data_IF_854249929881
#
_entry.id   IF_854249929881
#
_cell.length_a   1.000
_cell.length_b   1.000
_cell.length_c   1.000
_cell.angle_alpha   90.00
_cell.angle_beta   90.00
_cell.angle_gamma   90.00
#
_symmetry.space_group_name_H-M   'P 1'
#
loop_
_entity.id
_entity.type
_entity.pdbx_description
1 polymer ?
#
# COMPACT_ATOMS: atom_id res chain seq x y z
N UNK A 1 13.62 -0.97 -39.53
CA UNK A 1 14.04 0.29 -38.65
C UNK A 1 13.12 0.40 -37.60
N UNK A 2 11.67 -0.28 -37.88
CA UNK A 2 10.93 -0.10 -36.79
C UNK A 2 11.15 -1.68 -35.55
N UNK A 3 11.53 -2.77 -36.09
CA UNK A 3 12.00 -3.67 -35.47
C UNK A 3 12.18 -2.95 -33.93
N UNK A 4 13.63 -2.62 -33.93
CA UNK A 4 14.64 -1.66 -32.76
C UNK A 4 14.25 -1.10 -32.09
N UNK A 5 12.81 -0.70 -32.30
CA UNK A 5 12.14 0.52 -31.46
C UNK A 5 11.16 -0.27 -30.15
N UNK A 6 10.73 -1.63 -31.13
CA UNK A 6 9.75 -2.20 -30.00
C UNK A 6 10.44 -3.46 -29.22
N UNK A 7 11.92 -3.92 -29.70
CA UNK A 7 12.59 -4.47 -28.37
C UNK A 7 13.05 -3.80 -27.27
N UNK A 8 13.92 -2.28 -27.60
CA UNK A 8 14.02 -1.48 -26.73
C UNK A 8 13.17 -1.47 -25.72
N UNK A 9 11.97 -1.11 -26.27
CA UNK A 9 10.46 -0.51 -25.44
C UNK A 9 10.11 -1.68 -24.30
N UNK A 10 10.43 -3.03 -24.35
CA UNK A 10 9.94 -4.26 -23.79
C UNK A 10 10.97 -4.39 -22.69
N UNK A 11 11.82 -3.92 -23.18
CA UNK A 11 13.60 -4.12 -22.57
C UNK A 11 12.93 -3.20 -20.52
N UNK A 12 12.73 -2.25 -21.28
CA UNK A 12 12.52 -0.67 -20.07
C UNK A 12 11.54 -1.34 -19.26
N UNK A 13 10.12 -1.83 -19.96
CA UNK A 13 8.49 -1.92 -18.82
C UNK A 13 9.49 -3.04 -17.78
N UNK A 14 10.06 -4.50 -18.86
CA UNK A 14 10.20 -5.66 -17.38
C UNK A 14 11.55 -4.79 -16.46
N UNK A 15 12.19 -4.40 -16.19
CA UNK A 15 13.13 -3.00 -15.80
C UNK A 15 12.36 -2.58 -14.83
N UNK A 16 11.46 -1.78 -14.98
CA UNK A 16 10.56 -0.91 -13.93
C UNK A 16 9.72 -1.86 -13.12
N UNK A 17 9.07 -3.03 -13.81
CA UNK A 17 8.21 -3.60 -12.68
C UNK A 17 8.99 -4.67 -12.17
N UNK A 18 10.06 -5.12 -12.66
CA UNK A 18 11.18 -5.59 -11.45
C UNK A 18 12.00 -4.99 -10.17
N UNK A 19 11.97 -3.90 -10.78
CA UNK A 19 12.54 -2.79 -9.78
C UNK A 19 11.50 -2.35 -8.57
N UNK A 20 10.02 -2.13 -8.99
CA UNK A 20 9.09 -1.69 -8.13
C UNK A 20 8.97 -2.47 -7.08
N UNK A 21 8.96 -4.05 -7.47
CA UNK A 21 8.51 -5.25 -6.92
C UNK A 21 9.71 -5.71 -5.70
N UNK A 22 11.18 -5.16 -6.20
CA UNK A 22 12.24 -5.50 -4.93
C UNK A 22 12.10 -3.96 -4.29
N UNK A 23 11.40 -3.40 -4.18
CA UNK A 23 11.44 -1.80 -3.60
C UNK A 23 10.98 -2.43 -1.91
N UNK A 24 10.09 -3.18 -1.90
CA UNK A 24 9.07 -3.46 -0.78
C UNK A 24 8.68 -5.23 -0.61
N UNK A 25 10.10 -6.08 -0.69
CA UNK A 25 10.11 -7.43 -0.67
C UNK A 25 9.89 -7.83 0.70
N UNK A 26 9.17 -8.54 1.42
CA UNK A 26 8.84 -9.18 2.65
C UNK A 26 8.77 -10.52 2.19
N UNK A 27 8.57 -11.06 1.30
CA UNK A 27 7.77 -12.08 1.32
C UNK A 27 8.52 -13.01 1.91
N UNK A 28 10.15 -13.22 1.63
CA UNK A 28 10.79 -13.86 2.55
C UNK A 28 10.67 -13.90 3.81
N UNK A 29 10.82 -12.79 4.42
CA UNK A 29 10.30 -12.81 6.09
C UNK A 29 9.26 -13.83 6.67
N UNK A 30 8.06 -13.36 5.49
CA UNK A 30 7.16 -14.03 6.51
C UNK A 30 6.87 -15.86 5.79
N UNK A 31 7.62 -15.50 4.93
CA UNK A 31 7.69 -17.74 4.26
C UNK A 31 8.37 -18.23 5.36
N UNK A 32 9.49 -17.33 5.94
CA UNK A 32 9.91 -18.58 7.28
C UNK A 32 9.16 -18.58 8.60
N UNK A 33 8.57 -17.30 8.50
CA UNK A 33 6.95 -17.77 9.67
C UNK A 33 5.79 -18.45 9.11
N UNK A 34 6.09 -19.54 8.10
CA UNK A 34 4.68 -20.29 7.14
C UNK A 34 3.80 -19.35 7.04
N UNK A 35 4.03 -17.92 6.67
CA UNK A 35 2.78 -17.23 6.25
C UNK A 35 3.16 -17.00 4.66
N UNK A 36 3.15 -17.33 4.08
CA UNK A 36 3.50 -17.03 2.53
C UNK A 36 1.74 -16.91 1.71
N UNK A 37 0.84 -17.08 2.05
CA UNK A 37 -0.40 -16.88 1.81
C UNK A 37 -1.60 -16.96 3.64
N UNK A 38 -2.31 -15.17 2.52
CA UNK A 38 -2.45 -15.33 4.28
C UNK A 38 -4.22 -14.47 4.14
N UNK A 39 -5.31 -15.03 4.65
CA UNK A 39 -6.96 -14.40 4.67
C UNK A 39 -7.02 -13.69 4.82
N UNK A 40 -7.03 -12.27 4.03
CA UNK A 40 -7.32 -10.82 4.66
C UNK A 40 -8.73 -10.77 4.40
N UNK A 41 -9.31 -9.47 4.80
CA UNK A 41 -10.83 -8.50 4.52
C UNK A 41 -10.13 -8.34 3.51
N UNK A 42 -11.16 -9.05 2.51
CA UNK A 42 -10.95 -8.00 0.85
C UNK A 42 -12.19 -7.01 1.13
N UNK A 43 -11.89 -5.82 0.30
CA UNK A 43 -12.70 -4.93 0.24
C UNK A 43 -13.93 -5.38 -0.63
N UNK A 44 -14.20 -6.06 -1.48
CA UNK A 44 -15.00 -6.52 -2.97
C UNK A 44 -15.97 -7.30 -2.43
N UNK A 45 -15.67 -8.62 -1.28
CA UNK A 45 -16.74 -9.66 -1.26
C UNK A 45 -17.68 -9.75 -0.08
N UNK A 46 -18.83 -9.13 -0.18
CA UNK A 46 -19.64 -9.45 1.18
C UNK A 46 -19.92 -10.46 1.32
N UNK A 47 -19.42 -11.36 1.02
CA UNK A 47 -19.16 -13.15 1.59
C UNK A 47 -17.81 -13.40 2.45
N UNK A 48 -17.99 -13.55 3.81
CA UNK A 48 -16.88 -13.80 4.68
C UNK A 48 -16.53 -15.54 4.47
N UNK A 49 -17.48 -16.25 3.95
CA UNK A 49 -16.70 -17.39 3.80
C UNK A 49 -16.38 -17.52 1.90
N UNK A 50 -16.05 -16.93 1.25
CA UNK A 50 -15.28 -16.78 0.27
C UNK A 50 -13.41 -16.31 -0.16
N UNK A 51 -12.90 -16.13 1.15
CA UNK A 51 -12.05 -15.24 1.10
C UNK A 51 -10.97 -16.43 1.17
N UNK A 52 -10.08 -16.70 -0.38
CA UNK A 52 -9.01 -16.86 -1.29
C UNK A 52 -7.97 -16.90 -0.26
N UNK A 53 -7.19 -17.35 -0.03
CA UNK A 53 -5.78 -17.22 0.41
C UNK A 53 -4.75 -16.35 -1.08
N UNK A 54 -4.79 -15.24 -0.13
CA UNK A 54 -3.98 -14.48 -1.28
C UNK A 54 -2.14 -13.61 -0.80
N UNK A 55 -1.56 -13.77 -1.67
CA UNK A 55 0.36 -13.56 -1.26
C UNK A 55 0.08 -12.48 -0.16
N UNK A 56 1.07 -13.39 0.77
CA UNK A 56 0.66 -12.24 2.43
C UNK A 56 1.75 -10.80 2.13
N UNK A 57 2.46 -10.77 0.90
CA UNK A 57 2.62 -9.21 0.58
C UNK A 57 1.33 -8.38 -0.14
N UNK A 58 0.22 -9.33 -0.93
CA UNK A 58 -0.95 -8.02 -1.10
C UNK A 58 -1.41 -8.23 0.20
N UNK A 59 -1.89 -9.24 1.02
CA UNK A 59 -2.44 -8.80 2.41
C UNK A 59 -2.01 -8.10 3.10
N UNK A 60 -0.96 -7.48 3.45
CA UNK A 60 0.17 -6.83 4.27
C UNK A 60 -0.55 -5.35 3.86
N UNK A 61 0.22 -5.08 2.26
CA UNK A 61 -0.64 -4.32 1.39
C UNK A 61 -2.37 -3.12 1.66
N UNK A 62 -2.85 -4.11 1.64
CA UNK A 62 -4.34 -4.14 1.73
C UNK A 62 -4.75 -3.60 3.31
N UNK A 63 -3.88 -4.43 4.34
CA UNK A 63 -4.13 -4.01 5.30
C UNK A 63 -3.62 -2.85 6.13
N UNK A 64 -2.59 -2.41 5.48
CA UNK A 64 -1.50 -1.33 5.75
C UNK A 64 -2.69 0.23 5.24
N UNK A 65 -2.92 -0.50 3.80
CA UNK A 65 -3.60 1.08 2.65
C UNK A 65 -5.01 1.07 3.94
N UNK A 66 -5.72 -0.18 4.16
CA UNK A 66 -7.11 0.03 4.91
C UNK A 66 -6.87 1.26 6.33
N UNK A 67 -6.02 0.56 6.99
CA UNK A 67 -5.48 1.15 8.58
C UNK A 67 -5.34 3.08 8.18
N UNK A 68 -4.35 3.08 7.10
CA UNK A 68 -4.21 4.85 6.58
C UNK A 68 -5.61 5.21 6.60
N UNK A 69 -6.30 4.56 5.58
CA UNK A 69 -7.39 5.44 5.18
C UNK A 69 -8.68 5.63 6.04
N UNK A 70 -8.75 4.60 7.49
CA UNK A 70 -9.33 4.29 8.65
C UNK A 70 -9.04 5.35 9.43
N UNK A 71 -7.61 5.61 10.01
CA UNK A 71 -7.49 7.26 10.26
C UNK A 71 -7.39 8.58 9.33
N UNK A 72 -7.61 8.32 8.10
CA UNK A 72 -7.83 9.65 7.74
C UNK A 72 -9.16 9.53 8.17
N UNK A 73 -10.18 8.84 7.94
CA UNK A 73 -11.76 9.11 7.67
C UNK A 73 -12.32 9.08 8.92
N UNK A 74 -11.08 8.88 9.96
CA UNK A 74 -11.94 9.06 11.38
C UNK A 74 -11.12 10.70 11.83
N UNK A 75 -10.86 11.62 10.78
CA UNK A 75 -10.19 12.93 11.02
C UNK A 75 -11.45 13.88 10.73
N UNK A 76 -12.09 14.26 12.36
CA UNK A 76 -12.94 14.98 12.14
C UNK A 76 -12.50 16.01 11.18
N UNK A 77 -13.61 16.45 10.30
CA UNK A 77 -13.08 17.83 9.16
C UNK A 77 -13.66 19.06 9.95
N UNK A 78 -13.98 19.35 11.13
CA UNK A 78 -14.26 20.63 12.06
C UNK A 78 -13.39 21.94 11.10
N UNK A 79 -12.20 21.74 10.39
CA UNK A 79 -11.78 23.08 9.73
C UNK A 79 -11.05 22.20 8.04
N UNK A 80 -10.90 23.51 7.23
CA UNK A 80 -10.38 23.97 6.29
C UNK A 80 -9.10 24.15 6.59
N UNK A 81 -8.44 23.97 5.68
CA UNK A 81 -7.05 24.21 5.71
C UNK A 81 -6.76 25.31 4.28
N UNK A 82 -6.35 26.60 4.41
CA UNK A 82 -5.77 27.48 3.33
C UNK A 82 -4.31 26.48 2.80
N UNK A 83 -4.39 26.19 1.96
CA UNK A 83 -3.08 25.52 1.13
C UNK A 83 -2.36 26.54 -0.16
N UNK A 84 -1.52 27.20 -0.31
CA UNK A 84 -0.98 27.97 -1.03
C UNK A 84 -0.29 27.00 -1.97
N UNK A 85 -0.65 27.10 -3.42
CA UNK A 85 0.27 26.45 -4.69
C UNK A 85 1.12 27.50 -4.98
N UNK A 86 2.65 26.88 -5.09
CA UNK A 86 3.66 27.70 -4.94
C UNK A 86 3.41 28.73 -6.93
N UNK A 87 2.58 28.19 -7.58
CA UNK A 87 2.87 28.75 -9.03
C UNK A 87 1.58 29.82 -9.21
N UNK A 88 0.26 29.17 -8.22
CA UNK A 88 -0.87 30.33 -7.74
C UNK A 88 -1.18 30.87 -6.35
N UNK A 89 -0.82 32.38 -6.58
CA UNK A 89 -1.57 32.87 -4.94
C UNK A 89 -2.60 32.70 -4.78
N UNK A 90 -3.50 31.77 -5.45
CA UNK A 90 -4.79 31.32 -4.95
C UNK A 90 -4.62 30.16 -3.83
N UNK A 91 -5.71 30.15 -2.85
CA UNK A 91 -5.55 30.18 -1.80
C UNK A 91 -6.35 28.93 -2.25
N UNK A 92 -6.51 27.22 -1.75
CA UNK A 92 -7.21 26.23 -2.20
C UNK A 92 -7.79 26.16 -0.42
N UNK A 93 -8.96 25.80 -0.41
CA UNK A 93 -9.25 25.27 0.78
C UNK A 93 -9.46 23.55 0.58
N UNK A 94 -8.90 23.27 1.42
CA UNK A 94 -8.85 21.50 1.68
C UNK A 94 -9.25 21.46 2.97
N UNK A 95 -10.03 19.86 3.31
CA UNK A 95 -10.02 19.61 4.21
C UNK A 95 -8.82 18.93 5.35
N UNK A 96 -8.70 19.43 6.92
CA UNK A 96 -8.29 18.60 7.18
C UNK A 96 -7.43 17.57 7.28
N UNK A 97 -8.57 16.47 7.17
CA UNK A 97 -8.31 14.63 6.74
C UNK A 97 -7.27 14.56 5.57
N UNK A 98 -7.63 15.72 4.59
CA UNK A 98 -6.97 15.43 3.20
C UNK A 98 -5.99 16.21 3.15
N UNK A 99 -5.13 17.05 4.02
CA UNK A 99 -4.03 17.78 3.80
C UNK A 99 -2.60 17.18 3.67
N UNK A 100 -1.75 17.47 3.05
CA UNK A 100 -0.25 16.15 3.47
C UNK A 100 0.12 16.52 4.81
N UNK A 101 0.01 17.46 5.67
CA UNK A 101 0.46 17.13 7.36
C UNK A 101 -0.28 16.15 7.64
N UNK A 102 -1.63 16.27 7.72
CA UNK A 102 -2.62 15.26 8.20
C UNK A 102 -2.15 13.80 7.61
N UNK A 103 -1.90 13.62 6.55
CA UNK A 103 -1.50 12.72 5.74
C UNK A 103 -0.02 12.08 6.61
N UNK A 104 0.86 12.59 6.59
CA UNK A 104 2.27 12.66 7.31
C UNK A 104 1.87 12.45 8.94
N UNK A 105 1.01 12.66 9.59
CA UNK A 105 0.99 12.44 10.91
C UNK A 105 0.09 10.92 11.22
N UNK A 106 -0.35 10.56 9.87
CA UNK A 106 -1.16 9.56 9.76
C UNK A 106 -0.14 7.89 9.39
N UNK A 107 1.13 8.30 8.68
CA UNK A 107 2.03 7.86 7.97
C UNK A 107 3.15 7.24 9.08
N UNK A 108 3.55 8.29 9.99
CA UNK A 108 4.10 7.96 11.52
C UNK A 108 3.91 7.39 12.22
N UNK A 109 2.15 6.75 12.47
CA UNK A 109 1.67 6.69 13.91
C UNK A 109 1.43 5.06 13.28
N UNK A 110 0.69 4.79 11.73
CA UNK A 110 0.11 3.98 11.34
C UNK A 110 0.90 2.30 11.81
N UNK A 111 2.00 2.44 11.85
CA UNK A 111 2.57 1.13 11.80
C UNK A 111 2.65 0.76 13.56
N UNK A 112 2.31 1.53 14.48
CA UNK A 112 2.57 1.56 15.52
C UNK A 112 1.15 0.63 16.22
N UNK A 113 0.44 0.16 15.34
CA UNK A 113 -1.13 -0.17 15.69
C UNK A 113 -1.86 -1.60 14.85
N UNK A 114 -0.87 -1.65 13.46
CA UNK A 114 -0.91 -2.80 12.46
C UNK A 114 -0.74 -4.08 13.23
N UNK A 115 -1.14 -4.71 13.45
CA UNK A 115 -1.22 -6.53 13.60
C UNK A 115 -1.95 -7.33 12.47
N UNK A 116 -1.27 -8.84 12.74
CA UNK A 116 -2.50 -9.74 11.84
C UNK A 116 -3.71 -10.41 12.65
N UNK A 117 -5.13 -10.70 12.73
CA UNK A 117 -5.79 -11.59 13.79
C UNK A 117 -5.20 -13.03 13.57
N UNK A 118 -5.86 -13.18 14.65
CA UNK A 118 -5.86 -14.55 14.82
C UNK A 118 -6.25 -15.25 13.85
N UNK A 119 -5.62 -16.47 13.53
CA UNK A 119 -4.88 -17.51 14.10
C UNK A 119 -2.93 -16.81 14.12
N UNK A 120 -3.13 -16.27 13.86
CA UNK A 120 -1.30 -15.46 13.16
C UNK A 120 -1.09 -14.51 14.12
N UNK A 121 -1.80 -14.27 15.24
CA UNK A 121 -1.47 -12.89 16.50
C UNK A 121 -0.30 -13.81 17.10
N UNK A 122 1.07 -13.42 16.94
CA UNK A 122 2.13 -14.04 17.50
C UNK A 122 3.04 -12.71 17.98
N UNK A 123 3.81 -12.51 19.01
CA UNK A 123 4.93 -11.68 19.40
C UNK A 123 6.01 -11.73 17.81
N UNK A 124 6.43 -12.78 17.24
CA UNK A 124 7.19 -12.60 16.24
C UNK A 124 6.71 -12.40 14.82
N UNK A 125 5.36 -12.76 15.03
CA UNK A 125 4.52 -11.94 13.42
C UNK A 125 4.43 -10.53 13.37
N UNK A 126 3.85 -9.90 14.55
CA UNK A 126 3.66 -8.60 15.06
C UNK A 126 4.84 -7.93 14.75
N UNK A 127 6.07 -8.21 15.31
CA UNK A 127 7.27 -7.31 15.01
C UNK A 127 7.62 -7.61 13.67
N UNK A 128 7.49 -8.78 12.57
CA UNK A 128 7.41 -8.78 11.28
C UNK A 128 6.33 -7.63 10.39
N UNK A 129 5.82 -7.93 11.31
CA UNK A 129 4.69 -6.89 10.35
C UNK A 129 4.60 -5.43 10.68
N UNK A 130 5.12 -5.20 11.50
CA UNK A 130 5.15 -3.82 12.34
C UNK A 130 6.35 -3.13 11.39
N UNK A 131 7.57 -4.19 11.51
CA UNK A 131 9.14 -3.61 10.21
C UNK A 131 8.57 -4.02 8.76
N UNK A 132 7.35 -4.53 8.15
CA UNK A 132 7.12 -4.75 7.06
C UNK A 132 6.35 -3.03 6.88
N UNK A 133 5.86 -2.59 7.81
CA UNK A 133 4.88 -1.70 7.64
C UNK A 133 5.69 -0.41 7.61
N UNK A 134 6.94 0.06 7.99
CA UNK A 134 7.52 0.80 8.33
C UNK A 134 8.27 1.05 7.14
N UNK A 135 8.51 -0.57 6.56
CA UNK A 135 9.78 -0.60 5.01
C UNK A 135 8.42 0.04 3.92
N UNK A 136 7.24 -0.19 4.03
CA UNK A 136 6.30 0.25 3.39
C UNK A 136 6.03 1.95 3.61
N UNK A 137 6.03 2.50 4.73
CA UNK A 137 6.04 3.65 4.57
C UNK A 137 6.89 4.50 4.33
N UNK A 138 8.39 3.96 4.61
CA UNK A 138 9.34 4.65 4.32
C UNK A 138 9.56 4.79 3.09
N UNK A 139 9.08 3.94 2.18
CA UNK A 139 9.42 3.77 0.80
C UNK A 139 8.59 4.27 -0.18
N UNK A 140 7.51 4.40 0.49
CA UNK A 140 6.15 4.88 -0.49
C UNK A 140 5.57 6.24 0.00
N UNK A 141 5.99 6.99 1.46
CA UNK A 141 5.43 7.77 1.64
C UNK A 141 5.14 9.02 0.48
N UNK A 142 5.68 9.49 -0.71
CA UNK A 142 5.70 10.65 -1.49
C UNK A 142 4.16 10.05 -2.29
N UNK A 143 4.22 8.62 -2.93
CA UNK A 143 3.13 7.74 -3.77
C UNK A 143 1.90 7.86 -2.35
N UNK A 144 2.35 7.58 -1.04
CA UNK A 144 1.09 7.89 -1.04
C UNK A 144 0.27 9.15 -0.14
N UNK A 145 1.14 10.74 -0.47
CA UNK A 145 0.52 11.54 -0.39
C UNK A 145 -0.27 11.98 -1.57
N UNK A 146 0.61 11.80 -2.47
CA UNK A 146 0.04 12.06 -3.64
C UNK A 146 -1.43 10.99 -3.82
N UNK A 147 -1.89 9.76 -3.41
CA UNK A 147 -2.86 9.49 -3.50
C UNK A 147 -4.04 9.74 -2.53
N UNK A 148 -3.18 10.45 -1.37
CA UNK A 148 -4.49 10.55 -0.49
C UNK A 148 -5.38 12.18 -0.62
N UNK A 149 -4.21 13.01 -1.28
CA UNK A 149 -3.98 14.77 -1.17
C UNK A 149 -5.22 14.57 -1.87
N UNK A 150 -6.17 15.57 -0.85
CA UNK A 150 -7.37 16.20 -1.28
C UNK A 150 -8.43 15.08 -2.12
N UNK A 151 -8.37 13.54 -1.41
CA UNK A 151 -8.96 12.58 -2.42
C UNK A 151 -9.46 11.60 -1.61
N UNK A 152 -10.81 11.47 -1.14
CA UNK A 152 -11.97 10.61 -0.68
C UNK A 152 -11.48 9.40 -0.78
N UNK A 153 -11.42 8.86 -2.38
CA UNK A 153 -11.19 7.35 -2.62
C UNK A 153 -10.66 6.40 -2.04
N UNK A 154 -11.11 5.13 -1.83
CA UNK A 154 -10.34 4.08 -1.50
C UNK A 154 -8.72 4.09 -2.49
N UNK A 155 -8.02 4.07 -2.05
CA UNK A 155 -6.47 3.83 -2.67
C UNK A 155 -6.07 2.46 -2.85
N UNK A 156 -6.71 1.19 -2.11
CA UNK A 156 -5.74 -0.05 -1.95
C UNK A 156 -6.08 -0.53 -3.17
N UNK A 157 -6.61 -0.48 -4.11
CA UNK A 157 -6.34 -1.15 -5.59
C UNK A 157 -5.08 -0.01 -6.16
N UNK A 158 -5.30 0.88 -6.45
CA UNK A 158 -4.19 1.92 -6.85
C UNK A 158 -2.78 1.62 -6.37
N UNK A 159 -3.03 1.46 -5.18
CA UNK A 159 -1.33 1.06 -4.79
C UNK A 159 -1.21 -0.30 -4.39
N UNK A 160 -1.94 -1.37 -4.09
CA UNK A 160 -1.67 -2.97 -4.13
C UNK A 160 -1.60 -3.58 -5.40
N UNK A 161 -2.25 -3.35 -6.24
CA UNK A 161 -2.61 -3.86 -7.53
C UNK A 161 -1.93 -2.99 -8.43
N UNK A 162 -2.24 -2.05 -8.63
CA UNK A 162 -1.94 -1.35 -10.26
C UNK A 162 -0.39 -0.93 -9.96
N UNK A 163 0.10 0.12 -8.98
CA UNK A 163 1.70 0.43 -8.49
C UNK A 163 2.69 -0.76 -8.05
N UNK A 164 1.92 -1.75 -6.98
CA UNK A 164 2.88 -2.71 -6.69
C UNK A 164 2.48 -4.33 -7.36
N UNK A 165 1.68 -4.34 -7.62
CA UNK A 165 1.30 -5.57 -8.23
C UNK A 165 1.30 -6.72 -7.72
N UNK A 166 0.84 -6.91 -6.34
CA UNK A 166 1.25 -8.01 -4.91
C UNK A 166 -0.38 -8.75 -5.27
N UNK A 167 -0.83 -8.75 -6.06
CA UNK A 167 -2.42 -8.90 -5.60
C UNK A 167 -2.66 -10.04 -6.92
N UNK A 168 -1.75 -10.68 -8.15
CA UNK A 168 -1.85 -11.09 -8.87
C UNK A 168 -2.16 -12.32 -8.29
N UNK A 169 -2.81 -13.16 -8.46
CA UNK A 169 -3.07 -14.74 -8.30
C UNK A 169 -1.46 -15.44 -9.16
N UNK A 170 -1.60 -16.69 -8.18
CA UNK A 170 -0.19 -17.20 -8.09
C UNK A 170 0.03 -17.00 -9.29
N UNK A 171 1.27 -16.99 -9.37
CA UNK A 171 2.84 -17.70 -10.66
C UNK A 171 3.94 -17.71 -9.50
N UNK A 172 3.89 -18.92 -8.59
CA UNK A 172 4.91 -19.33 -8.39
C UNK A 172 5.80 -19.85 -9.89
N UNK A 173 6.73 -19.29 -10.29
CA UNK A 173 7.34 -19.69 -10.97
C UNK A 173 8.87 -19.51 -11.35
N UNK A 174 9.46 -19.33 -10.51
CA UNK A 174 11.10 -18.88 -10.18
C UNK A 174 11.86 -20.09 -9.85
N UNK A 175 11.86 -20.96 -11.13
CA UNK A 175 12.76 -21.95 -11.50
C UNK A 175 13.50 -21.71 -12.43
N UNK A 176 14.97 -21.04 -12.99
CA UNK A 176 15.52 -21.04 -13.97
C UNK A 176 16.46 -20.85 -13.15
#
# INVERSE_FOLDING_TARGET
MQLLCWVAAICMAGMADAWVKRRWDHSRSFKKLGLTDLTCPSHDIADPASSSPLPASCCLCQTFMRRIEMNLNATENDHEMDVVFRISEEKKQIPYSRSEGRILEVLESVCKEVSLPDPHASPKVNVAVKNACQGFVDEFADDLIGLYYNNLAPQQTAMCVDRLQLCAAGSGNDEL
#
